data_IF_722078073423
#
_entry.id   IF_722078073423
#
_cell.length_a   1.000
_cell.length_b   1.000
_cell.length_c   1.000
_cell.angle_alpha   90.00
_cell.angle_beta   90.00
_cell.angle_gamma   90.00
#
_symmetry.space_group_name_H-M   'P 1'
#
loop_
_entity.id
_entity.type
_entity.pdbx_description
1 polymer ?
#
# COMPACT_ATOMS: atom_id res chain seq x y z
N UNK A 1 0.03 -20.48 -5.44
CA UNK A 1 1.54 -20.26 -5.43
C UNK A 1 1.54 -18.48 -5.16
N UNK A 2 0.02 -17.95 -5.72
CA UNK A 2 0.11 -16.59 -5.53
C UNK A 2 -0.20 -16.09 -4.06
N UNK A 3 -1.78 -16.59 -3.78
CA UNK A 3 -1.85 -16.57 -2.76
C UNK A 3 -1.03 -16.54 -1.62
N UNK A 4 -0.18 -17.32 -1.60
CA UNK A 4 0.81 -17.84 -0.27
C UNK A 4 2.11 -16.42 -0.39
N UNK A 5 2.42 -16.22 -1.34
CA UNK A 5 3.54 -14.90 -1.98
C UNK A 5 2.18 -13.94 -1.32
N UNK A 6 1.38 -13.45 -1.81
CA UNK A 6 0.67 -12.44 -1.27
C UNK A 6 0.36 -12.14 0.02
N UNK A 7 -0.43 -13.89 1.15
CA UNK A 7 -0.12 -13.37 2.42
C UNK A 7 0.35 -13.47 3.14
N UNK A 8 2.28 -13.47 3.10
CA UNK A 8 3.43 -13.74 3.49
C UNK A 8 3.76 -12.64 3.28
N UNK A 9 4.15 -11.92 1.75
CA UNK A 9 4.30 -10.73 1.57
C UNK A 9 3.20 -9.28 2.55
N UNK A 10 2.15 -9.70 2.52
CA UNK A 10 1.04 -8.28 3.08
C UNK A 10 1.37 -9.01 4.81
N UNK A 11 1.53 -10.18 4.99
CA UNK A 11 1.51 -10.04 6.98
C UNK A 11 2.59 -10.07 7.41
N UNK A 12 3.88 -9.87 6.85
CA UNK A 12 5.49 -8.76 7.17
C UNK A 12 5.36 -7.92 6.85
N UNK A 13 4.72 -6.92 5.78
CA UNK A 13 4.68 -5.40 5.42
C UNK A 13 3.86 -4.86 5.96
N UNK A 14 2.50 -4.86 6.81
CA UNK A 14 1.69 -4.80 7.26
C UNK A 14 2.03 -4.16 8.50
N UNK A 15 2.46 -5.19 9.91
CA UNK A 15 2.48 -5.10 10.99
C UNK A 15 4.57 -3.92 10.69
N UNK A 16 4.93 -4.54 10.48
CA UNK A 16 6.49 -3.90 10.05
C UNK A 16 6.30 -2.57 9.58
N UNK A 17 5.19 -1.85 8.82
CA UNK A 17 5.19 -0.95 8.29
C UNK A 17 4.54 0.19 9.30
N UNK A 18 3.29 -0.23 10.25
CA UNK A 18 2.76 0.17 11.63
C UNK A 18 3.70 0.54 12.23
N UNK A 19 4.83 -0.48 13.00
CA UNK A 19 5.84 -0.17 13.93
C UNK A 19 7.09 0.96 13.70
N UNK A 20 7.35 1.12 12.24
CA UNK A 20 7.78 1.66 11.34
C UNK A 20 7.36 3.42 11.90
N UNK A 21 6.06 3.15 11.21
CA UNK A 21 5.78 4.73 11.53
C UNK A 21 5.17 5.38 12.79
N UNK A 22 5.26 4.53 13.92
CA UNK A 22 4.73 4.58 14.70
C UNK A 22 6.12 4.99 15.92
N UNK A 23 7.15 4.42 15.44
CA UNK A 23 8.19 4.70 16.00
C UNK A 23 9.26 5.87 15.40
N UNK A 24 8.65 6.36 14.30
CA UNK A 24 9.19 8.03 13.90
C UNK A 24 8.28 9.09 14.42
N UNK A 25 7.06 8.65 14.70
CA UNK A 25 6.13 9.90 14.81
C UNK A 25 6.83 10.10 16.87
N UNK A 26 6.28 11.13 17.20
CA UNK A 26 6.57 11.75 18.65
C UNK A 26 5.30 11.46 19.43
N UNK A 27 5.56 11.19 20.76
CA UNK A 27 4.76 10.45 21.43
C UNK A 27 3.21 11.15 21.69
N UNK A 28 3.09 11.94 21.60
CA UNK A 28 2.74 13.33 22.00
C UNK A 28 1.55 13.13 20.98
N UNK A 29 2.04 13.02 19.44
CA UNK A 29 1.21 12.70 18.18
C UNK A 29 1.19 11.22 17.59
N UNK A 30 1.85 10.88 18.48
CA UNK A 30 1.26 9.52 17.67
C UNK A 30 0.47 8.97 17.24
N UNK A 31 -0.91 9.38 18.11
CA UNK A 31 -2.02 8.81 17.75
C UNK A 31 -2.78 8.94 16.41
N UNK A 32 -2.41 10.81 16.42
CA UNK A 32 -2.48 10.94 15.03
C UNK A 32 -2.15 10.74 13.67
N UNK A 33 -0.43 10.51 13.75
CA UNK A 33 0.24 9.75 12.76
C UNK A 33 -0.38 8.36 12.27
N UNK A 34 -0.61 8.01 12.77
CA UNK A 34 -1.40 6.45 13.13
C UNK A 34 -2.95 6.50 12.53
N UNK A 35 -3.77 7.70 13.04
CA UNK A 35 -5.25 8.29 12.53
C UNK A 35 -4.86 8.54 11.12
N UNK A 36 -3.73 9.26 10.41
CA UNK A 36 -3.65 9.62 9.13
C UNK A 36 -3.39 8.21 8.18
N UNK A 37 -2.66 7.47 8.58
CA UNK A 37 -2.24 6.16 8.01
C UNK A 37 -3.32 5.25 7.66
N UNK A 38 -3.88 4.83 8.98
CA UNK A 38 -5.51 4.11 9.03
C UNK A 38 -6.31 4.84 8.00
N UNK A 39 -6.12 6.34 7.64
CA UNK A 39 -6.55 7.17 6.88
C UNK A 39 -6.82 6.74 4.90
N UNK A 40 -5.41 6.90 4.89
CA UNK A 40 -4.98 6.24 3.93
C UNK A 40 -4.90 5.32 3.42
N UNK A 41 -5.02 3.94 4.25
CA UNK A 41 -5.22 2.61 4.37
C UNK A 41 -6.49 1.95 3.43
N UNK A 42 -7.32 3.45 4.40
CA UNK A 42 -9.05 2.95 3.71
C UNK A 42 -9.04 4.01 2.78
N UNK A 43 -8.92 5.08 2.31
CA UNK A 43 -8.71 5.24 0.72
C UNK A 43 -8.36 4.81 0.09
N UNK A 44 -7.50 3.98 0.44
CA UNK A 44 -7.00 3.11 -1.04
C UNK A 44 -8.25 1.74 -1.04
N UNK A 45 -8.74 1.40 0.01
CA UNK A 45 -9.58 0.49 -0.17
C UNK A 45 -11.34 0.68 -0.86
N UNK A 46 -11.12 1.95 -0.63
CA UNK A 46 -12.39 2.73 -1.00
C UNK A 46 -12.08 3.27 -2.72
N UNK A 47 -11.19 3.72 -3.15
CA UNK A 47 -10.66 3.56 -4.01
C UNK A 47 -10.32 2.52 -5.29
N UNK A 48 -9.93 1.55 -4.50
CA UNK A 48 -9.04 0.15 -5.53
C UNK A 48 -10.18 -0.30 -5.96
N UNK A 49 -11.22 -0.95 -5.67
CA UNK A 49 -12.08 -1.36 -6.18
C UNK A 49 -13.02 -0.51 -7.63
N UNK A 50 -12.94 0.75 -7.13
CA UNK A 50 -13.42 2.12 -8.07
C UNK A 50 -12.38 1.87 -9.47
N UNK A 51 -11.33 2.28 -9.08
CA UNK A 51 -10.28 2.09 -10.20
C UNK A 51 -10.21 1.31 -11.03
N UNK A 52 -10.40 -0.16 -10.85
CA UNK A 52 -9.94 -0.98 -10.83
C UNK A 52 -11.10 -1.93 -11.35
N UNK A 53 -12.32 -1.12 -11.15
CA UNK A 53 -13.47 -1.37 -12.18
C UNK A 53 -13.26 -1.07 -13.21
N UNK A 54 -12.90 0.53 -13.03
CA UNK A 54 -12.78 0.85 -14.43
C UNK A 54 -11.95 0.38 -15.63
N UNK A 55 -10.82 0.14 -14.84
CA UNK A 55 -9.66 -0.68 -15.51
C UNK A 55 -10.11 -2.09 -16.67
N UNK A 56 -11.04 -2.76 -15.47
CA UNK A 56 -11.39 -4.49 -15.89
C UNK A 56 -12.43 -3.43 -17.33
N UNK A 57 -13.65 -2.72 -17.07
CA UNK A 57 -14.43 -2.71 -18.39
C UNK A 57 -13.47 -1.83 -19.65
N UNK A 58 -12.30 -1.46 -19.52
CA UNK A 58 -11.61 -1.58 -20.77
C UNK A 58 -10.33 -2.13 -20.99
N UNK A 59 -10.21 -3.24 -19.99
CA UNK A 59 -8.66 -4.26 -20.13
C UNK A 59 -8.93 -5.70 -20.07
N UNK A 60 -10.25 -6.05 -19.82
CA UNK A 60 -11.18 -7.39 -18.88
C UNK A 60 -10.05 -7.56 -17.91
N UNK A 61 -9.96 -8.99 -17.42
CA UNK A 61 -9.21 -9.41 -16.29
C UNK A 61 -7.94 -9.58 -16.17
N UNK A 62 -7.24 -9.61 -17.43
CA UNK A 62 -5.81 -9.95 -17.48
C UNK A 62 -5.41 -8.86 -17.45
N UNK A 63 -6.05 -6.95 -17.93
CA UNK A 63 -5.56 -5.60 -18.12
C UNK A 63 -5.27 -5.45 -16.33
N UNK A 64 -6.55 -5.79 -15.54
CA UNK A 64 -6.62 -5.34 -14.40
C UNK A 64 -5.40 -6.10 -13.48
N UNK A 65 -4.79 -7.45 -13.79
CA UNK A 65 -3.76 -7.83 -13.20
C UNK A 65 -2.22 -7.01 -13.55
N UNK A 66 -2.24 -6.83 -14.79
CA UNK A 66 -1.35 -5.82 -15.82
C UNK A 66 -0.95 -4.74 -15.23
N UNK A 67 -2.19 -4.19 -14.85
CA UNK A 67 -1.85 -2.76 -14.09
C UNK A 67 -1.77 -2.59 -12.61
N UNK A 68 -2.32 -3.76 -11.69
CA UNK A 68 -2.13 -3.91 -10.74
C UNK A 68 -0.95 -3.91 -10.16
N UNK A 69 -0.04 -4.76 -10.98
CA UNK A 69 1.30 -5.20 -11.22
C UNK A 69 2.39 -4.22 -11.35
N UNK A 70 1.89 -3.04 -12.26
CA UNK A 70 2.25 -1.94 -12.67
C UNK A 70 2.85 -0.87 -11.50
N UNK A 71 1.19 -0.93 -10.88
CA UNK A 71 1.08 0.27 -9.48
C UNK A 71 2.05 -0.29 -9.19
N UNK A 72 2.18 -1.83 -8.33
CA UNK A 72 2.43 -1.98 -6.88
C UNK A 72 4.01 -2.01 -7.20
N UNK A 73 4.69 -2.33 -8.66
CA UNK A 73 5.92 -1.84 -8.80
C UNK A 73 6.59 -0.11 -8.59
N UNK A 74 5.56 0.45 -9.23
CA UNK A 74 5.43 2.29 -8.92
C UNK A 74 5.50 2.15 -7.48
N UNK A 75 4.85 1.98 -6.77
CA UNK A 75 4.61 2.39 -5.25
C UNK A 75 6.13 1.65 -4.64
N UNK A 76 6.33 0.45 -5.11
CA UNK A 76 7.43 -0.11 -4.65
C UNK A 76 9.32 0.64 -4.76
N UNK A 77 9.12 1.41 -5.52
CA UNK A 77 9.95 2.19 -6.25
C UNK A 77 9.86 3.51 -5.82
N UNK A 78 8.98 3.99 -5.47
CA UNK A 78 8.72 5.45 -4.57
C UNK A 78 9.05 4.94 -3.12
N UNK A 79 8.68 3.74 -2.51
CA UNK A 79 9.26 3.71 -0.93
C UNK A 79 10.46 3.64 -1.06
N UNK A 80 10.96 2.84 -1.99
CA UNK A 80 12.58 2.82 -2.16
C UNK A 80 13.41 3.84 -2.15
N UNK A 81 13.20 4.76 -2.79
CA UNK A 81 13.62 6.34 -3.33
C UNK A 81 13.17 7.35 -2.00
N UNK A 82 11.78 6.88 -1.52
CA UNK A 82 11.68 8.24 -0.61
C UNK A 82 12.40 7.58 0.56
N UNK A 83 12.43 6.20 1.18
CA UNK A 83 13.27 6.01 2.16
C UNK A 83 14.80 5.88 2.27
N UNK A 84 15.55 6.24 0.83
CA UNK A 84 16.69 6.98 0.75
C UNK A 84 17.05 8.60 1.48
N UNK A 85 15.63 9.33 1.22
CA UNK A 85 15.79 10.33 1.68
C UNK A 85 15.31 11.18 3.05
N UNK A 86 14.86 10.07 3.65
CA UNK A 86 14.18 10.35 5.00
C UNK A 86 15.13 9.87 6.14
N UNK A 87 16.11 8.73 5.66
CA UNK A 87 17.15 8.07 6.41
C UNK A 87 18.18 9.19 5.96
#
# INVERSE_FOLDING_TARGET
VPVIIFGLGGGLTMPSLQTYIAGLAPSEYRAAFMSINTTMLRLGQTLGPLVFGLVYTYANFDGVFLYGAGLALAVAIVGFIGGKIIR
#
